data_IF_157238835309
#
_entry.id   IF_157238835309
#
_cell.length_a   1.000
_cell.length_b   1.000
_cell.length_c   1.000
_cell.angle_alpha   90.00
_cell.angle_beta   90.00
_cell.angle_gamma   90.00
#
_symmetry.space_group_name_H-M   'P 1'
#
loop_
_entity.id
_entity.type
_entity.pdbx_description
1 polymer ?
#
# COMPACT_ATOMS: atom_id res chain seq x y z
N UNK A 1 26.22 -3.37 -21.21
CA UNK A 1 25.62 -3.72 -19.76
C UNK A 1 24.57 -3.00 -19.08
N UNK A 2 23.55 -3.61 -18.71
CA UNK A 2 22.95 -2.86 -17.86
C UNK A 2 23.11 -1.25 -17.37
N UNK A 3 22.10 -0.37 -17.71
CA UNK A 3 22.01 0.81 -17.35
C UNK A 3 21.84 0.90 -15.63
N UNK A 4 22.77 1.91 -14.67
CA UNK A 4 23.10 1.86 -13.31
C UNK A 4 21.66 1.71 -12.66
N UNK A 5 20.54 2.17 -13.29
CA UNK A 5 18.86 1.70 -12.67
C UNK A 5 18.81 0.62 -13.12
N UNK A 6 18.57 0.31 -13.99
CA UNK A 6 18.57 -1.32 -14.44
C UNK A 6 19.05 -2.08 -13.50
N UNK A 7 20.40 -2.06 -13.33
CA UNK A 7 21.56 -3.01 -12.17
C UNK A 7 21.11 -2.42 -11.15
N UNK A 8 21.03 -1.33 -10.30
CA UNK A 8 19.85 -1.20 -8.94
C UNK A 8 18.36 -2.01 -8.67
N UNK A 9 17.70 -2.25 -9.57
CA UNK A 9 16.49 -2.99 -9.55
C UNK A 9 16.77 -4.18 -9.62
N UNK A 10 17.57 -4.27 -10.50
CA UNK A 10 18.07 -6.09 -10.54
C UNK A 10 18.42 -6.64 -9.40
N UNK A 11 18.91 -5.79 -8.43
CA UNK A 11 19.99 -5.99 -7.22
C UNK A 11 18.52 -6.33 -6.35
N UNK A 12 17.52 -4.79 -6.07
CA UNK A 12 16.81 -5.01 -5.29
C UNK A 12 15.46 -5.57 -5.32
N UNK A 13 15.06 -6.76 -6.59
CA UNK A 13 14.06 -7.47 -6.65
C UNK A 13 14.65 -9.02 -6.00
N UNK A 14 16.07 -9.21 -5.70
CA UNK A 14 16.36 -10.50 -5.34
C UNK A 14 16.56 -10.17 -3.82
N UNK A 15 16.13 -9.41 -3.43
CA UNK A 15 15.76 -9.24 -1.70
C UNK A 15 15.26 -9.03 -1.56
N UNK A 16 15.02 -10.43 -0.35
CA UNK A 16 13.72 -10.83 -0.01
C UNK A 16 13.31 -9.92 1.35
N UNK A 17 12.23 -9.21 1.27
CA UNK A 17 11.97 -8.04 2.44
C UNK A 17 10.07 -8.43 2.33
N UNK A 18 9.82 -9.07 2.36
CA UNK A 18 8.35 -8.91 3.11
C UNK A 18 7.95 -7.63 3.85
N UNK A 19 6.41 -7.49 4.21
CA UNK A 19 5.66 -6.82 5.28
C UNK A 19 6.53 -7.13 6.33
N UNK A 20 6.44 -6.24 7.73
CA UNK A 20 7.67 -6.45 8.59
C UNK A 20 8.38 -6.64 8.74
N UNK A 21 9.17 -7.42 7.29
CA UNK A 21 11.04 -7.76 7.55
C UNK A 21 11.86 -7.18 6.39
N UNK A 22 11.50 -5.57 6.49
CA UNK A 22 12.07 -5.07 5.42
C UNK A 22 13.91 -4.49 5.65
N UNK A 23 13.95 -4.65 6.82
CA UNK A 23 15.56 -4.82 7.42
C UNK A 23 16.31 -5.22 6.31
N UNK A 24 16.35 -6.26 5.07
CA UNK A 24 17.35 -6.24 4.33
C UNK A 24 17.10 -5.49 3.03
N UNK A 25 16.17 -4.83 2.99
CA UNK A 25 15.81 -3.74 1.79
C UNK A 25 16.43 -2.45 2.44
N UNK A 26 16.03 -2.03 3.88
CA UNK A 26 16.42 -0.81 4.90
C UNK A 26 17.99 -1.12 4.79
N UNK A 27 18.95 -2.15 5.02
CA UNK A 27 20.05 -2.29 4.83
C UNK A 27 20.54 -1.68 3.03
N UNK A 28 19.97 -2.78 2.34
CA UNK A 28 20.55 -1.91 1.03
C UNK A 28 20.51 -0.28 0.40
N UNK A 29 19.33 0.02 0.70
CA UNK A 29 19.09 1.61 0.84
C UNK A 29 20.42 2.17 1.54
N UNK A 30 20.90 1.79 2.41
CA UNK A 30 21.36 2.83 3.23
C UNK A 30 23.24 2.26 2.53
N UNK A 31 23.35 1.29 2.35
CA UNK A 31 24.83 0.76 1.48
C UNK A 31 24.42 1.50 0.27
N UNK A 32 24.01 1.68 -0.61
CA UNK A 32 23.36 2.11 -1.92
C UNK A 32 23.80 3.56 -1.74
N UNK A 33 23.64 4.47 -0.50
CA UNK A 33 23.65 5.67 -0.63
C UNK A 33 25.24 6.19 0.69
N UNK A 34 25.89 5.07 0.93
CA UNK A 34 27.17 5.21 1.36
C UNK A 34 27.93 5.76 0.88
N UNK A 35 28.75 6.93 2.08
CA UNK A 35 29.80 8.06 1.29
C UNK A 35 28.81 9.23 0.58
N UNK A 36 28.13 9.22 0.26
CA UNK A 36 26.92 10.71 -0.46
C UNK A 36 26.58 10.91 0.44
N UNK A 37 26.19 12.90 0.33
CA UNK A 37 25.86 13.83 1.24
C UNK A 37 24.90 13.76 1.45
N UNK A 38 24.08 12.33 2.38
CA UNK A 38 22.90 12.48 2.67
C UNK A 38 23.17 11.99 3.97
N UNK A 39 22.31 12.50 4.91
CA UNK A 39 21.37 11.48 6.12
C UNK A 39 20.44 10.59 6.15
N UNK A 40 20.45 9.01 6.66
CA UNK A 40 19.82 8.72 6.43
C UNK A 40 19.23 8.19 7.65
N UNK A 41 18.00 8.59 8.26
CA UNK A 41 17.52 8.41 9.66
C UNK A 41 16.25 7.16 9.66
N UNK A 42 16.18 6.31 10.31
CA UNK A 42 15.30 5.88 10.56
C UNK A 42 14.29 5.75 11.42
N UNK A 43 13.21 6.12 11.46
CA UNK A 43 12.23 6.94 12.34
C UNK A 43 11.63 5.71 13.41
N UNK A 44 10.42 5.45 14.29
CA UNK A 44 10.67 4.37 15.09
C UNK A 44 9.20 3.71 15.19
N UNK A 45 8.33 3.77 13.89
CA UNK A 45 7.30 3.58 13.31
C UNK A 45 7.18 1.96 13.45
N UNK A 46 8.31 1.14 13.66
CA UNK A 46 8.42 -0.03 13.64
C UNK A 46 7.63 -0.39 14.97
N UNK A 47 8.05 0.61 16.56
CA UNK A 47 7.39 0.40 17.36
C UNK A 47 6.18 -0.24 17.47
N UNK A 48 5.16 0.16 16.70
CA UNK A 48 3.82 0.42 17.09
C UNK A 48 3.02 -0.66 16.11
N UNK A 49 4.12 -1.88 14.96
CA UNK A 49 3.44 -3.26 14.48
C UNK A 49 4.39 -4.25 14.40
N UNK A 50 5.73 -4.18 15.67
CA UNK A 50 6.17 -4.98 15.78
C UNK A 50 7.10 -5.52 14.21
N UNK A 51 7.56 -4.46 13.47
CA UNK A 51 8.10 -4.05 12.46
C UNK A 51 9.58 -4.33 12.83
N UNK A 52 11.17 -5.12 12.11
CA UNK A 52 12.15 -5.31 12.27
C UNK A 52 12.64 -3.97 11.73
N UNK A 53 11.85 -3.11 11.01
CA UNK A 53 12.19 -1.64 10.94
C UNK A 53 11.38 -0.29 10.79
N UNK A 54 12.02 0.73 10.84
CA UNK A 54 10.96 1.75 10.53
C UNK A 54 11.39 2.03 9.15
N UNK A 55 10.29 3.80 8.65
CA UNK A 55 10.68 4.05 7.83
C UNK A 55 12.25 4.39 7.57
N UNK A 56 12.68 4.63 6.16
CA UNK A 56 14.08 5.58 6.21
C UNK A 56 13.50 6.93 5.46
N UNK A 57 14.24 7.83 6.45
CA UNK A 57 13.82 8.82 6.31
C UNK A 57 15.73 10.25 5.50
N UNK A 58 15.74 9.99 3.97
CA UNK A 58 16.89 10.48 3.38
C UNK A 58 17.17 11.87 3.14
N UNK A 59 17.61 12.24 4.13
CA UNK A 59 17.69 14.24 4.14
C UNK A 59 19.18 14.54 3.54
N UNK A 60 19.19 15.24 2.03
CA UNK A 60 20.24 15.65 1.57
C UNK A 60 20.83 16.49 2.32
N UNK A 61 22.31 16.91 2.26
CA UNK A 61 23.00 17.83 2.98
C UNK A 61 22.79 19.35 1.71
N UNK A 62 22.14 20.17 2.92
CA UNK A 62 21.71 21.38 2.84
C UNK A 62 20.31 21.46 2.58
N UNK A 63 19.31 20.59 2.91
CA UNK A 63 17.96 21.00 3.19
C UNK A 63 17.96 21.79 4.34
N UNK A 64 17.15 22.40 4.39
CA UNK A 64 16.55 23.56 4.83
C UNK A 64 14.71 23.44 6.01
N UNK A 65 14.76 22.92 6.77
CA UNK A 65 13.59 23.04 7.31
C UNK A 65 12.66 23.99 7.66
N UNK A 66 13.36 25.35 7.42
CA UNK A 66 12.30 26.19 7.62
C UNK A 66 12.08 26.61 6.01
N UNK A 67 12.40 26.03 4.89
CA UNK A 67 11.65 26.05 3.83
C UNK A 67 10.49 25.25 3.60
N UNK A 68 9.77 25.30 2.23
CA UNK A 68 8.86 24.38 1.98
C UNK A 68 9.62 23.54 1.54
N UNK A 69 9.13 22.22 1.48
CA UNK A 69 9.96 21.06 1.23
C UNK A 69 8.62 20.03 0.40
N UNK A 70 9.23 19.44 -0.54
CA UNK A 70 8.28 17.94 -0.42
C UNK A 70 8.82 16.73 -0.44
N UNK A 71 8.22 15.30 -0.57
CA UNK A 71 8.74 14.07 -0.23
C UNK A 71 8.53 13.46 -1.07
N UNK A 72 9.65 12.45 -1.91
CA UNK A 72 9.37 11.48 -2.40
C UNK A 72 9.25 10.52 -1.51
N UNK A 73 8.19 9.00 -1.77
CA UNK A 73 7.82 8.28 -0.95
C UNK A 73 7.51 6.75 -2.24
N UNK A 74 8.66 5.91 -1.67
CA UNK A 74 8.31 4.21 -2.38
C UNK A 74 8.12 3.35 -0.97
N UNK A 75 7.42 2.34 -0.86
CA UNK A 75 7.61 1.45 -0.09
C UNK A 75 8.66 0.02 -0.08
N UNK A 76 8.94 0.01 0.79
CA UNK A 76 10.12 -1.30 0.84
C UNK A 76 9.47 -2.59 0.86
N UNK A 77 8.31 -3.03 1.47
CA UNK A 77 8.23 -3.78 1.42
C UNK A 77 7.50 -4.73 0.18
N UNK A 78 7.10 -5.89 0.10
CA UNK A 78 6.38 -6.91 -0.59
C UNK A 78 5.33 -7.62 -0.09
N UNK A 79 4.74 -7.70 -0.52
CA UNK A 79 3.25 -8.40 0.21
C UNK A 79 3.12 -10.07 0.07
N UNK A 80 3.97 -10.70 -1.09
CA UNK A 80 4.45 -12.43 -1.39
C UNK A 80 6.18 -12.10 -1.44
N UNK A 81 6.89 -13.86 -0.60
CA UNK A 81 7.84 -13.55 -0.80
C UNK A 81 8.94 -13.62 -2.08
N UNK A 82 10.11 -12.99 -2.28
CA UNK A 82 10.72 -12.84 -3.52
C UNK A 82 11.95 -13.93 -3.67
N UNK A 83 12.04 -14.60 -2.41
CA UNK A 83 13.24 -15.61 -2.55
C UNK A 83 13.29 -16.18 -3.34
N UNK A 84 14.87 -16.23 -3.99
CA UNK A 84 15.61 -16.76 -5.06
C UNK A 84 14.49 -16.41 -6.40
N UNK A 85 13.58 -15.76 -6.30
CA UNK A 85 13.32 -14.92 -8.04
C UNK A 85 14.69 -14.85 -8.69
N UNK A 86 14.44 -15.11 -10.19
CA UNK A 86 15.53 -14.91 -11.37
C UNK A 86 14.85 -14.07 -12.34
N UNK A 87 15.23 -12.73 -12.05
CA UNK A 87 14.72 -11.70 -13.09
C UNK A 87 15.48 -11.94 -14.25
N UNK A 88 14.33 -12.47 -15.27
CA UNK A 88 14.72 -11.95 -16.84
C UNK A 88 14.67 -10.87 -17.49
N UNK A 89 15.59 -10.81 -18.03
CA UNK A 89 16.15 -9.30 -18.76
C UNK A 89 15.96 -9.66 -19.89
N UNK A 90 15.09 -8.94 -20.75
CA UNK A 90 14.80 -8.85 -22.21
C UNK A 90 14.96 -7.08 -22.91
N UNK A 91 15.30 -6.94 -23.88
CA UNK A 91 15.62 -5.63 -24.80
C UNK A 91 14.60 -4.71 -24.28
N UNK A 92 13.43 -5.27 -24.06
CA UNK A 92 12.29 -4.10 -23.46
C UNK A 92 11.38 -4.55 -21.93
N UNK A 93 11.87 -5.24 -21.09
CA UNK A 93 11.16 -5.80 -20.33
C UNK A 93 12.32 -6.50 -19.27
N UNK A 94 11.65 -6.82 -17.56
CA UNK A 94 12.21 -7.18 -16.72
C UNK A 94 11.01 -7.71 -16.34
N UNK A 95 11.00 -9.05 -16.10
CA UNK A 95 10.34 -10.39 -15.74
C UNK A 95 10.40 -11.41 -14.73
N UNK A 96 9.47 -11.79 -13.60
CA UNK A 96 9.75 -12.51 -13.18
C UNK A 96 10.20 -13.93 -13.86
N UNK A 97 10.92 -15.14 -13.14
CA UNK A 97 10.83 -16.70 -14.03
C UNK A 97 9.85 -17.31 -13.51
N UNK A 98 8.81 -16.78 -13.53
CA UNK A 98 7.40 -17.23 -12.92
C UNK A 98 7.39 -18.15 -11.51
N UNK A 99 9.08 -18.76 -10.40
CA UNK A 99 8.36 -19.67 -9.66
C UNK A 99 8.49 -18.37 -8.33
N UNK A 100 7.95 -17.18 -8.44
CA UNK A 100 7.64 -15.82 -7.16
C UNK A 100 7.16 -14.99 -7.95
N UNK A 101 6.38 -14.22 -7.48
CA UNK A 101 6.33 -12.93 -7.71
C UNK A 101 8.22 -11.73 -7.92
N UNK A 102 7.97 -11.19 -9.15
CA UNK A 102 9.59 -10.28 -9.07
C UNK A 102 9.51 -9.29 -8.30
N UNK A 103 8.12 -8.06 -7.40
CA UNK A 103 8.12 -7.26 -6.56
C UNK A 103 8.46 -6.44 -7.04
N UNK A 104 7.85 -5.88 -8.58
CA UNK A 104 7.90 -4.82 -9.43
C UNK A 104 7.11 -3.84 -7.98
N UNK A 105 6.53 -4.02 -7.95
CA UNK A 105 5.43 -3.50 -6.43
C UNK A 105 6.55 -3.90 -5.25
N UNK A 106 7.27 -2.97 -4.56
CA UNK A 106 7.31 -1.88 -5.09
C UNK A 106 8.95 -1.22 -5.09
N UNK A 107 10.18 -2.66 -5.69
CA UNK A 107 11.14 -2.25 -5.99
C UNK A 107 11.91 -1.52 -7.07
N UNK A 108 10.71 -1.16 -7.88
CA UNK A 108 10.85 -0.31 -9.33
C UNK A 108 10.43 1.31 -8.58
N UNK A 109 9.74 1.74 -7.99
CA UNK A 109 9.73 2.97 -6.79
C UNK A 109 10.80 3.28 -6.21
N UNK A 110 11.12 2.23 -5.47
CA UNK A 110 12.70 2.12 -4.35
C UNK A 110 13.64 2.64 -5.03
N UNK A 111 13.81 1.44 -6.48
CA UNK A 111 14.97 1.85 -7.58
C UNK A 111 15.27 3.07 -7.88
N UNK A 112 14.19 3.75 -8.28
CA UNK A 112 13.91 4.69 -9.82
C UNK A 112 14.37 6.03 -8.07
N UNK A 113 13.96 6.10 -6.95
CA UNK A 113 13.89 6.96 -5.96
C UNK A 113 15.41 6.81 -5.94
N UNK A 114 16.35 5.92 -5.39
CA UNK A 114 17.47 5.60 -5.27
C UNK A 114 18.12 6.35 -6.35
N UNK A 115 18.04 6.07 -7.54
CA UNK A 115 19.19 6.62 -8.83
C UNK A 115 18.68 7.87 -9.03
N UNK A 116 17.20 8.60 -8.56
CA UNK A 116 17.41 10.07 -8.67
C UNK A 116 18.16 11.09 -7.67
N UNK A 117 17.69 9.91 -6.30
CA UNK A 117 18.39 10.63 -5.46
C UNK A 117 20.35 10.93 -5.57
N UNK A 118 20.53 9.45 -5.96
CA UNK A 118 21.96 9.88 -6.05
C UNK A 118 22.45 10.05 -7.00
N UNK A 119 21.83 10.33 -8.44
CA UNK A 119 22.04 11.43 -9.51
C UNK A 119 22.28 13.01 -8.66
N UNK A 120 21.08 13.40 -8.11
CA UNK A 120 20.87 14.97 -7.53
C UNK A 120 22.06 15.12 -6.61
N UNK A 121 22.61 13.95 -5.52
CA UNK A 121 24.13 14.37 -4.37
C UNK A 121 25.46 14.15 -5.60
N UNK A 122 25.41 13.61 -6.49
CA UNK A 122 26.60 13.54 -7.45
C UNK A 122 26.78 15.08 -8.10
N UNK A 123 25.96 15.34 -8.75
CA UNK A 123 25.59 17.00 -9.79
C UNK A 123 25.31 18.02 -8.52
N UNK A 124 25.73 18.10 -7.72
CA UNK A 124 25.68 19.18 -7.20
C UNK A 124 24.30 19.62 -7.04
N UNK A 125 23.09 19.04 -7.50
CA UNK A 125 21.81 19.71 -7.42
C UNK A 125 21.40 20.52 -6.29
N UNK A 126 20.36 21.52 -6.57
CA UNK A 126 19.69 21.76 -5.46
C UNK A 126 18.51 21.99 -5.39
N UNK A 127 17.78 21.85 -4.35
CA UNK A 127 16.61 21.58 -4.01
C UNK A 127 16.35 21.46 -2.55
N UNK A 128 14.86 21.48 -2.01
CA UNK A 128 14.33 21.30 -0.86
C UNK A 128 13.64 19.92 -0.60
N UNK A 129 14.04 18.48 -0.56
CA UNK A 129 13.10 17.92 -0.51
C UNK A 129 14.06 16.32 0.14
N UNK A 130 12.73 15.72 0.60
CA UNK A 130 13.25 14.20 1.47
C UNK A 130 13.10 13.53 0.33
N UNK A 131 13.65 12.18 0.44
CA UNK A 131 13.03 11.05 0.25
C UNK A 131 12.90 9.75 1.36
N UNK A 132 11.77 9.36 0.82
CA UNK A 132 11.12 8.35 1.78
C UNK A 132 10.83 6.68 1.76
N UNK A 133 11.30 6.39 2.19
CA UNK A 133 11.44 4.58 1.77
C UNK A 133 10.32 3.99 3.16
N UNK A 134 9.03 3.54 2.60
CA UNK A 134 8.07 3.53 3.81
C UNK A 134 8.04 1.50 3.80
N UNK A 135 7.56 1.55 5.07
CA UNK A 135 7.41 -0.15 5.45
C UNK A 135 5.99 -0.69 6.05
N UNK A 136 5.61 -1.53 5.40
CA UNK A 136 4.42 -2.50 6.22
C UNK A 136 3.46 -2.40 5.25
N UNK A 137 3.70 -1.34 4.27
CA UNK A 137 2.17 -0.63 2.85
C UNK A 137 1.45 -1.63 2.65
N UNK A 138 1.41 -3.12 2.56
CA UNK A 138 1.03 -4.29 1.99
C UNK A 138 0.22 -4.92 2.68
N UNK A 139 0.53 -4.31 4.17
CA UNK A 139 0.20 -4.85 5.36
C UNK A 139 -1.23 -3.80 6.01
N UNK A 140 -1.57 -2.67 5.36
CA UNK A 140 -2.42 -1.70 5.92
C UNK A 140 -1.82 -0.02 6.40
N UNK A 141 -1.04 -0.19 5.39
CA UNK A 141 -0.02 1.62 5.24
C UNK A 141 0.59 2.07 7.13
N UNK A 142 1.02 1.08 7.41
CA UNK A 142 2.04 1.17 8.73
C UNK A 142 2.63 1.86 8.78
N UNK A 143 3.77 2.28 8.43
CA UNK A 143 4.77 2.94 7.80
C UNK A 143 3.99 4.50 7.64
N UNK A 144 3.37 4.76 6.67
CA UNK A 144 2.83 6.06 6.22
C UNK A 144 1.95 6.77 7.31
N UNK A 145 1.37 5.20 8.27
CA UNK A 145 0.31 5.54 9.36
C UNK A 145 0.99 6.46 10.65
N UNK A 146 2.19 5.88 10.52
CA UNK A 146 2.86 6.27 11.81
C UNK A 146 4.14 7.58 11.63
N UNK A 147 4.32 7.48 10.26
CA UNK A 147 5.22 8.93 9.78
C UNK A 147 5.29 9.97 10.13
N UNK A 148 6.08 11.02 11.03
CA UNK A 148 6.17 12.30 11.20
C UNK A 148 7.18 13.48 10.46
N UNK A 149 6.65 13.48 9.48
CA UNK A 149 6.75 15.11 8.34
C UNK A 149 6.92 16.71 8.85
N UNK A 150 6.34 16.48 9.97
CA UNK A 150 6.03 17.72 10.34
C UNK A 150 7.32 18.37 10.10
N UNK A 151 8.69 18.22 11.27
CA UNK A 151 10.13 18.43 11.58
C UNK A 151 10.82 18.99 9.83
N UNK A 152 9.91 18.62 8.79
CA UNK A 152 10.73 18.55 7.17
C UNK A 152 9.85 19.73 6.65
N UNK A 153 8.79 20.28 7.02
CA UNK A 153 7.83 21.25 6.68
C UNK A 153 7.55 20.52 5.29
N UNK A 154 7.27 20.01 5.14
CA UNK A 154 6.83 18.79 4.10
C UNK A 154 5.47 19.62 3.73
N UNK A 155 5.14 19.76 2.08
CA UNK A 155 3.80 20.86 1.32
C UNK A 155 3.18 19.84 0.75
N UNK A 156 4.07 18.86 0.11
CA UNK A 156 3.04 17.86 -0.87
C UNK A 156 4.07 16.83 -1.10
N UNK A 157 3.45 15.49 -1.07
CA UNK A 157 3.99 14.37 -0.93
C UNK A 157 3.79 14.24 -2.78
N UNK A 158 5.20 12.75 -3.05
CA UNK A 158 5.13 12.21 -4.31
C UNK A 158 5.07 10.69 -4.15
N UNK A 159 4.12 10.12 -4.32
CA UNK A 159 4.21 8.46 -4.11
C UNK A 159 4.45 7.95 -5.71
N UNK A 160 5.54 7.11 -5.16
CA UNK A 160 5.79 6.51 -6.54
C UNK A 160 5.58 4.64 -6.23
N UNK A 161 4.22 4.15 -6.43
CA UNK A 161 3.68 3.13 -6.71
C UNK A 161 2.55 2.70 -7.16
N UNK A 162 1.82 3.45 -7.70
CA UNK A 162 0.48 3.23 -8.76
C UNK A 162 1.06 2.28 -9.81
N UNK A 163 0.60 1.22 -9.88
CA UNK A 163 0.70 -0.24 -10.82
C UNK A 163 0.50 0.68 -12.29
N UNK A 164 -0.13 1.37 -12.57
CA UNK A 164 -0.44 1.84 -13.52
C UNK A 164 0.80 2.80 -14.79
N UNK A 165 0.96 2.57 -15.52
CA UNK A 165 1.98 3.51 -16.49
C UNK A 165 2.09 4.79 -16.00
N UNK A 166 3.55 5.27 -16.23
CA UNK A 166 3.63 6.39 -16.10
C UNK A 166 2.93 7.33 -17.37
N UNK A 167 2.79 8.25 -16.37
CA UNK A 167 1.81 9.46 -17.24
C UNK A 167 0.13 9.27 -16.49
N UNK A 168 -0.24 8.47 -15.51
CA UNK A 168 -1.09 7.54 -14.57
C UNK A 168 -1.11 8.81 -13.57
N UNK A 169 -1.83 8.96 -12.77
CA UNK A 169 -1.76 9.71 -11.21
C UNK A 169 -3.58 9.64 -10.70
N UNK A 170 -3.38 9.05 -9.41
CA UNK A 170 -3.96 8.87 -8.84
C UNK A 170 -5.11 10.17 -8.26
N UNK A 171 -6.17 10.65 -8.75
CA UNK A 171 -6.80 11.69 -8.44
C UNK A 171 -7.50 11.03 -7.29
N UNK A 172 -8.19 10.26 -6.83
CA UNK A 172 -8.91 9.77 -5.95
C UNK A 172 -9.14 8.42 -5.48
N UNK A 173 -8.45 8.33 -4.29
CA UNK A 173 -8.72 6.39 -4.00
C UNK A 173 -9.75 6.57 -2.98
N UNK A 174 -9.92 4.95 -2.48
CA UNK A 174 -10.99 4.47 -1.90
C UNK A 174 -10.94 4.78 -0.65
N UNK A 175 -11.25 4.84 1.15
CA UNK A 175 -11.00 4.19 1.99
C UNK A 175 -11.45 2.80 2.39
N UNK A 176 -11.29 1.80 3.14
CA UNK A 176 -11.34 0.61 3.77
C UNK A 176 -11.32 0.42 5.00
N UNK A 177 -12.52 -0.40 5.45
CA UNK A 177 -12.50 -0.31 6.66
C UNK A 177 -12.65 -2.34 7.10
N UNK A 178 -12.00 -2.67 8.19
CA UNK A 178 -11.98 -4.14 7.74
C UNK A 178 -13.50 -4.56 9.35
N UNK A 179 -13.83 -5.27 9.24
CA UNK A 179 -14.70 -5.94 9.93
C UNK A 179 -14.43 -7.85 10.60
N UNK A 180 -14.51 -7.65 11.79
CA UNK A 180 -14.69 -8.92 12.41
C UNK A 180 -16.03 -9.67 13.08
N UNK A 181 -16.48 -10.70 12.65
CA UNK A 181 -18.08 -11.04 12.98
C UNK A 181 -17.75 -12.65 13.38
N UNK A 182 -17.54 -12.59 15.25
CA UNK A 182 -17.35 -13.94 15.86
C UNK A 182 -18.91 -14.63 15.93
N UNK A 183 -19.33 -15.54 15.32
CA UNK A 183 -20.75 -16.09 15.60
C UNK A 183 -20.21 -16.84 17.10
N UNK A 184 -21.28 -17.21 17.92
CA UNK A 184 -20.96 -17.45 19.12
C UNK A 184 -22.71 -18.79 19.45
N UNK A 185 -22.19 -19.94 19.50
CA UNK A 185 -23.59 -21.01 19.44
C UNK A 185 -22.91 -22.19 20.53
N UNK A 186 -23.75 -23.01 20.58
CA UNK A 186 -23.49 -24.17 21.69
C UNK A 186 -23.01 -25.09 21.17
N UNK A 187 -21.63 -26.01 22.19
CA UNK A 187 -21.40 -27.37 21.45
C UNK A 187 -22.17 -27.93 22.21
N UNK A 188 -22.15 -29.35 21.39
CA UNK A 188 -22.87 -30.45 22.14
C UNK A 188 -22.42 -31.45 21.05
N UNK A 189 -22.49 -33.10 21.20
CA UNK A 189 -21.94 -33.75 20.75
C UNK A 189 -23.34 -34.10 19.44
N UNK A 190 -22.18 -34.18 17.91
CA UNK A 190 -22.70 -34.22 16.77
C UNK A 190 -23.94 -35.22 16.47
N UNK A 191 -23.34 -36.23 17.22
CA UNK A 191 -24.17 -37.47 16.87
C UNK A 191 -25.41 -37.75 18.01
N UNK A 192 -25.09 -37.90 19.40
CA UNK A 192 -25.50 -38.19 20.71
C UNK A 192 -26.87 -37.05 20.85
N UNK A 193 -26.57 -36.15 20.74
CA UNK A 193 -27.12 -34.38 21.59
C UNK A 193 -27.06 -33.77 20.11
N UNK A 194 -27.40 -33.80 19.32
CA UNK A 194 -27.07 -32.70 18.23
C UNK A 194 -28.41 -31.59 18.13
N UNK A 195 -29.65 -31.81 18.73
CA UNK A 195 -30.34 -30.62 19.08
C UNK A 195 -30.17 -29.99 20.12
N UNK A 196 -29.34 -30.41 21.34
CA UNK A 196 -28.80 -29.50 22.58
C UNK A 196 -27.32 -28.50 22.00
N UNK A 197 -27.34 -28.62 20.83
CA UNK A 197 -25.97 -27.26 20.30
C UNK A 197 -26.71 -26.48 19.37
N UNK A 198 -26.43 -25.52 19.19
CA UNK A 198 -26.34 -24.38 18.04
C UNK A 198 -24.80 -24.29 17.44
N UNK A 199 -25.41 -24.31 16.46
CA UNK A 199 -23.97 -24.43 15.28
C UNK A 199 -23.33 -22.74 14.83
N UNK A 200 -22.16 -22.92 15.26
CA UNK A 200 -21.79 -21.42 14.74
C UNK A 200 -21.35 -21.17 13.31
N UNK A 201 -21.27 -22.51 12.75
CA UNK A 201 -20.59 -22.49 11.54
C UNK A 201 -22.13 -21.84 10.49
N UNK A 202 -22.95 -22.93 10.87
CA UNK A 202 -24.47 -22.64 10.51
C UNK A 202 -25.14 -21.60 10.02
N UNK A 203 -24.30 -20.54 11.42
CA UNK A 203 -25.23 -18.94 11.32
C UNK A 203 -24.07 -18.51 10.72
N UNK A 204 -22.96 -18.37 10.69
CA UNK A 204 -22.10 -18.00 9.65
C UNK A 204 -22.71 -17.98 7.91
N UNK A 205 -22.88 -19.59 7.75
CA UNK A 205 -22.80 -19.89 6.35
C UNK A 205 -24.43 -19.24 5.74
N UNK A 206 -25.30 -18.80 7.03
CA UNK A 206 -26.73 -18.30 6.65
C UNK A 206 -26.17 -16.72 6.34
N UNK A 207 -25.65 -16.29 7.52
CA UNK A 207 -25.38 -14.63 7.49
C UNK A 207 -24.63 -14.35 6.39
N UNK A 208 -23.53 -14.94 5.85
CA UNK A 208 -22.96 -14.73 4.95
C UNK A 208 -23.83 -15.16 3.13
N UNK A 209 -24.83 -15.78 3.12
CA UNK A 209 -25.41 -15.99 1.97
C UNK A 209 -26.32 -15.00 2.04
N UNK A 210 -26.52 -14.05 3.03
CA UNK A 210 -27.59 -12.92 3.12
C UNK A 210 -27.20 -11.71 2.61
N UNK A 211 -25.68 -10.97 2.56
CA UNK A 211 -25.27 -10.44 2.62
C UNK A 211 -25.08 -10.32 0.83
N UNK A 212 -24.75 -9.10 0.23
CA UNK A 212 -24.28 -9.11 -0.76
C UNK A 212 -22.76 -8.88 -1.01
N UNK A 213 -22.05 -9.79 -1.95
CA UNK A 213 -20.33 -9.75 -1.82
C UNK A 213 -20.16 -9.16 -3.32
N UNK A 214 -18.49 -8.97 -3.58
CA UNK A 214 -18.06 -8.66 -4.66
C UNK A 214 -18.21 -7.25 -4.81
N UNK A 215 -18.66 -6.26 -5.94
CA UNK A 215 -18.82 -5.03 -6.60
C UNK A 215 -20.28 -4.85 -6.11
N UNK A 216 -20.37 -4.08 -5.52
CA UNK A 216 -21.33 -3.73 -4.96
C UNK A 216 -22.26 -2.70 -5.61
N UNK A 217 -21.45 -1.24 -5.88
CA UNK A 217 -21.88 -0.83 -6.99
C UNK A 217 -20.41 0.01 -8.00
N UNK A 218 -20.47 1.08 -8.32
CA UNK A 218 -18.99 1.64 -8.99
C UNK A 218 -18.63 2.14 -8.42
N UNK A 219 -17.90 2.29 -7.62
CA UNK A 219 -17.23 2.23 -6.43
C UNK A 219 -16.95 1.81 -5.43
N UNK A 220 -17.66 0.47 -4.84
CA UNK A 220 -18.02 0.46 -3.55
C UNK A 220 -17.48 -1.09 -3.44
N UNK A 221 -16.97 -2.01 -3.09
CA UNK A 221 -16.74 -3.35 -3.03
C UNK A 221 -16.81 -4.00 -1.63
N UNK A 222 -16.99 -5.23 -1.37
CA UNK A 222 -16.70 -5.74 0.25
C UNK A 222 -16.71 -7.16 -0.21
N UNK A 223 -15.75 -7.81 0.76
CA UNK A 223 -15.01 -8.96 0.62
C UNK A 223 -14.90 -9.58 2.06
N UNK A 224 -15.42 -10.95 1.99
CA UNK A 224 -15.04 -12.12 3.24
C UNK A 224 -13.77 -12.39 2.93
N UNK A 225 -12.76 -12.37 3.59
CA UNK A 225 -11.42 -12.77 3.29
C UNK A 225 -10.81 -13.76 3.99
N UNK A 226 -11.24 -14.05 4.70
CA UNK A 226 -11.77 -15.31 5.76
C UNK A 226 -12.69 -15.94 6.76
N UNK A 227 -12.77 -17.01 7.16
CA UNK A 227 -14.13 -17.95 7.55
C UNK A 227 -12.69 -19.05 8.57
N UNK A 228 -13.02 -18.96 9.60
CA UNK A 228 -12.87 -20.24 10.94
C UNK A 228 -13.38 -20.13 11.63
N UNK A 229 -13.95 -21.82 11.86
CA UNK A 229 -14.71 -22.44 13.11
C UNK A 229 -14.67 -23.80 12.96
N UNK A 230 -15.33 -23.91 14.26
CA UNK A 230 -14.93 -25.42 14.80
C UNK A 230 -14.02 -26.06 15.42
N UNK A 231 -14.46 -26.74 16.21
CA UNK A 231 -12.76 -28.10 16.64
C UNK A 231 -12.59 -29.35 16.34
N UNK A 232 -13.62 -29.74 16.14
CA UNK A 232 -13.70 -31.64 16.14
C UNK A 232 -15.16 -31.96 14.92
N UNK A 233 -15.05 -32.86 14.09
CA UNK A 233 -16.21 -33.19 13.20
C UNK A 233 -17.22 -33.74 14.53
N UNK A 234 -16.99 -34.33 15.17
CA UNK A 234 -17.82 -34.60 16.51
C UNK A 234 -18.40 -33.78 17.19
N UNK A 235 -17.88 -32.74 17.31
CA UNK A 235 -18.47 -31.50 18.32
C UNK A 235 -19.37 -30.59 17.07
N UNK A 236 -20.62 -30.16 17.51
CA UNK A 236 -21.42 -28.94 16.94
C UNK A 236 -20.62 -27.70 17.31
N UNK A 237 -20.13 -26.88 16.29
CA UNK A 237 -19.36 -26.16 16.41
C UNK A 237 -19.77 -24.54 16.84
N UNK A 238 -18.86 -24.37 18.36
CA UNK A 238 -19.03 -23.43 19.43
C UNK A 238 -18.91 -21.96 18.54
N UNK A 239 -18.00 -22.03 17.90
CA UNK A 239 -17.56 -20.30 17.13
C UNK A 239 -17.26 -20.43 16.11
N UNK A 240 -17.44 -19.73 15.19
CA UNK A 240 -16.87 -19.64 13.91
C UNK A 240 -16.44 -17.59 13.51
N UNK A 241 -15.79 -17.27 13.25
CA UNK A 241 -15.00 -15.95 12.93
C UNK A 241 -15.16 -15.45 11.43
N UNK A 242 -15.65 -14.68 10.69
CA UNK A 242 -15.50 -14.43 9.61
C UNK A 242 -14.60 -12.73 10.07
N UNK A 243 -13.97 -12.69 8.59
CA UNK A 243 -12.69 -11.22 8.36
C UNK A 243 -13.30 -11.17 7.12
N UNK A 244 -13.40 -9.65 7.31
CA UNK A 244 -13.84 -8.62 6.16
C UNK A 244 -13.43 -7.43 6.02
N UNK A 245 -13.85 -6.99 4.96
CA UNK A 245 -13.47 -5.43 4.30
C UNK A 245 -14.47 -4.72 3.37
N UNK A 246 -14.73 -3.49 3.31
CA UNK A 246 -15.22 -2.74 2.60
C UNK A 246 -14.66 -1.86 2.05
N UNK A 247 -14.62 -1.33 0.84
CA UNK A 247 -13.95 -0.20 0.71
C UNK A 247 -15.39 0.45 -0.73
N UNK A 248 -15.05 2.34 -0.45
CA UNK A 248 -15.70 3.55 -1.16
C UNK A 248 -14.60 4.41 -1.10
N UNK A 249 -15.01 5.25 -2.18
CA UNK A 249 -14.71 6.76 -2.52
C UNK A 249 -15.23 7.59 -1.08
N UNK A 250 -16.37 7.04 -0.61
CA UNK A 250 -16.90 7.75 0.79
C UNK A 250 -17.32 7.05 1.84
N UNK A 251 -16.59 7.88 3.21
CA UNK A 251 -16.95 7.10 4.13
C UNK A 251 -18.45 6.94 4.81
N UNK A 252 -19.34 7.47 4.21
CA UNK A 252 -20.59 7.25 4.38
C UNK A 252 -21.60 6.35 4.14
N UNK A 253 -21.11 5.64 2.80
CA UNK A 253 -21.84 4.68 2.51
C UNK A 253 -20.57 3.44 3.28
N UNK A 254 -19.96 3.21 3.45
CA UNK A 254 -19.15 2.78 4.16
C UNK A 254 -19.27 1.83 5.81
N UNK A 255 -19.73 3.02 6.68
CA UNK A 255 -20.41 2.65 7.78
C UNK A 255 -22.18 2.52 7.14
N UNK A 256 -22.56 2.73 6.58
CA UNK A 256 -23.98 2.23 6.18
C UNK A 256 -24.21 0.67 5.76
N UNK A 257 -22.86 0.45 5.04
CA UNK A 257 -22.54 -1.02 4.88
C UNK A 257 -22.46 -1.76 5.50
N UNK A 258 -21.47 -1.38 7.11
CA UNK A 258 -20.90 -2.10 7.69
C UNK A 258 -22.50 -2.02 9.22
N UNK A 259 -23.10 -1.00 8.60
CA UNK A 259 -24.66 -1.47 9.75
C UNK A 259 -25.17 -2.52 9.39
N UNK A 260 -25.49 -2.72 8.15
CA UNK A 260 -26.37 -3.98 7.39
C UNK A 260 -25.38 -4.98 7.77
N UNK A 261 -24.76 -5.14 7.46
CA UNK A 261 -23.53 -6.67 7.89
C UNK A 261 -23.66 -6.70 9.01
N UNK A 262 -23.84 -5.88 10.10
CA UNK A 262 -24.03 -5.99 11.95
C UNK A 262 -25.38 -6.66 12.11
N UNK A 263 -26.17 -5.71 11.17
CA UNK A 263 -27.83 -6.26 12.38
C UNK A 263 -28.12 -7.54 10.94
N UNK A 264 -27.79 -7.75 10.09
CA UNK A 264 -27.67 -9.60 9.25
C UNK A 264 -27.08 -10.25 10.24
N UNK A 265 -26.52 -10.28 10.52
CA UNK A 265 -25.48 -11.27 11.31
C UNK A 265 -26.30 -11.58 12.89
N UNK A 266 -26.24 -10.20 13.78
CA UNK A 266 -26.85 -10.23 14.70
C UNK A 266 -28.74 -10.84 14.58
N UNK A 267 -29.35 -10.22 13.36
CA UNK A 267 -30.64 -11.49 13.20
C UNK A 267 -30.76 -12.70 12.92
N UNK A 268 -29.79 -13.20 12.00
CA UNK A 268 -29.43 -14.37 11.70
C UNK A 268 -28.97 -15.24 13.36
N UNK A 269 -27.77 -14.98 13.83
CA UNK A 269 -27.25 -15.18 15.06
C UNK A 269 -28.75 -15.86 16.01
N UNK A 270 -29.47 -14.75 16.19
CA UNK A 270 -30.61 -14.89 17.14
C UNK A 270 -31.95 -15.75 16.89
N UNK A 271 -31.74 -15.91 15.30
CA UNK A 271 -32.57 -16.77 14.74
C UNK A 271 -32.42 -18.43 14.92
N UNK A 272 -30.84 -18.92 15.13
CA UNK A 272 -30.54 -20.03 15.54
C UNK A 272 -30.31 -19.97 16.94
N UNK A 273 -30.78 -18.79 17.98
CA UNK A 273 -30.59 -18.77 19.10
C UNK A 273 -28.95 -18.67 19.87
N UNK A 274 -28.40 -18.14 19.18
CA UNK A 274 -27.17 -18.01 19.27
C UNK A 274 -26.58 -16.09 19.53
N UNK A 275 -25.40 -15.82 19.24
CA UNK A 275 -24.92 -14.64 19.31
C UNK A 275 -24.27 -14.07 18.51
N UNK A 276 -23.41 -12.72 17.73
CA UNK A 276 -22.67 -12.55 17.51
C UNK A 276 -21.90 -11.45 18.11
N UNK A 277 -20.64 -11.15 18.12
CA UNK A 277 -19.30 -10.33 18.47
C UNK A 277 -19.18 -9.73 17.06
N UNK A 278 -19.64 -8.49 16.74
CA UNK A 278 -19.28 -7.65 15.83
C UNK A 278 -18.29 -6.25 16.29
N UNK A 279 -17.09 -6.29 15.46
CA UNK A 279 -15.95 -5.28 15.38
C UNK A 279 -15.82 -4.80 14.18
N UNK A 280 -15.85 -3.68 13.91
CA UNK A 280 -15.13 -2.56 12.22
C UNK A 280 -14.04 -1.81 13.23
N UNK A 281 -13.36 -1.65 12.25
CA UNK A 281 -12.64 -0.41 12.33
C UNK A 281 -12.08 0.23 10.65
N UNK A 282 -11.74 1.52 10.58
CA UNK A 282 -11.26 2.45 9.51
C UNK A 282 -9.70 1.77 9.49
N UNK A 283 -9.19 1.00 8.47
CA UNK A 283 -7.91 0.87 8.03
C UNK A 283 -7.47 1.84 7.34
N UNK A 284 -7.86 2.55 6.48
CA UNK A 284 -7.11 3.65 6.02
C UNK A 284 -8.31 4.49 5.30
N UNK A 285 -8.41 5.92 5.27
CA UNK A 285 -9.63 6.90 5.12
C UNK A 285 -9.51 7.01 2.88
N UNK A 286 -10.23 7.52 3.01
CA UNK A 286 -10.43 7.50 0.81
C UNK A 286 -9.78 9.08 1.52
N UNK A 287 -9.27 9.54 -0.21
CA UNK A 287 -9.00 10.86 -0.40
C UNK A 287 -9.48 10.98 -1.95
N UNK A 288 -9.79 12.75 -2.17
CA UNK A 288 -9.82 12.71 -3.67
C UNK A 288 -9.20 13.99 -3.34
N UNK A 289 -8.14 14.54 -4.62
CA UNK A 289 -7.85 15.67 -4.60
C UNK A 289 -8.19 16.80 -5.30
N UNK A 290 -8.07 17.67 -4.86
CA UNK A 290 -8.79 18.98 -5.59
C UNK A 290 -8.07 19.41 -7.00
N UNK A 291 -8.36 19.53 -8.31
CA UNK A 291 -7.82 19.36 -9.55
C UNK A 291 -6.82 20.79 -9.74
N UNK A 292 -7.29 21.69 -9.23
CA UNK A 292 -6.52 23.02 -8.71
C UNK A 292 -5.56 23.14 -7.71
N UNK A 293 -5.16 22.46 -6.50
CA UNK A 293 -4.45 22.12 -6.11
C UNK A 293 -3.23 22.34 -6.40
N UNK A 294 -1.85 22.73 -5.26
CA UNK A 294 -0.50 23.01 -5.78
C UNK A 294 0.13 21.25 -6.41
N UNK A 295 0.28 20.53 -5.59
CA UNK A 295 0.72 19.12 -6.27
C UNK A 295 -0.41 18.19 -7.15
N UNK A 296 -1.34 18.63 -7.70
CA UNK A 296 -1.89 18.45 -8.75
C UNK A 296 -1.53 18.91 -9.58
N UNK A 297 -1.14 20.62 -9.73
CA UNK A 297 -0.69 21.56 -11.01
C UNK A 297 0.57 20.74 -11.41
N UNK A 298 1.34 20.80 -9.88
CA UNK A 298 2.79 20.38 -10.53
C UNK A 298 2.74 19.08 -11.14
N UNK A 299 2.21 17.91 -10.84
CA UNK A 299 2.02 16.71 -10.82
C UNK A 299 2.14 16.90 -12.63
N UNK A 300 1.01 17.48 -13.26
CA UNK A 300 0.50 18.27 -14.44
C UNK A 300 1.82 18.47 -15.31
N UNK A 301 2.80 19.72 -14.56
CA UNK A 301 3.53 20.36 -15.33
C UNK A 301 4.74 19.52 -15.35
N UNK A 302 5.04 18.53 -14.14
CA UNK A 302 5.97 17.61 -14.26
C UNK A 302 5.96 16.36 -16.12
N UNK A 303 4.38 15.68 -15.65
CA UNK A 303 4.03 14.78 -16.49
C UNK A 303 4.58 15.10 -18.24
N UNK A 304 4.16 16.43 -18.71
CA UNK A 304 4.05 17.15 -19.70
C UNK A 304 5.42 17.44 -19.85
N UNK A 305 6.73 17.81 -18.88
CA UNK A 305 7.60 18.36 -19.49
C UNK A 305 8.48 17.00 -19.41
N UNK A 306 7.99 15.70 -19.72
CA UNK A 306 8.57 14.53 -19.54
C UNK A 306 7.82 13.74 -20.99
N UNK A 307 6.76 14.45 -21.92
CA UNK A 307 6.48 13.87 -22.92
C UNK A 307 5.12 13.07 -22.63
N UNK A 308 4.33 13.45 -21.52
CA UNK A 308 3.39 12.69 -21.25
C UNK A 308 2.15 13.45 -20.72
N UNK A 309 1.22 12.72 -21.26
CA UNK A 309 -0.18 13.50 -21.13
C UNK A 309 -0.91 12.83 -19.38
N UNK A 310 -0.92 14.42 -18.51
CA UNK A 310 -1.58 13.37 -17.27
C UNK A 310 -3.17 13.00 -17.32
N UNK A 311 -3.18 11.68 -16.80
CA UNK A 311 -4.62 11.30 -16.98
C UNK A 311 -4.41 10.98 -15.16
N UNK A 312 -5.27 11.52 -14.69
CA UNK A 312 -6.01 11.31 -13.38
C UNK A 312 -7.33 10.10 -13.62
N UNK A 313 -6.70 9.08 -12.66
CA UNK A 313 -7.87 8.43 -12.41
C UNK A 313 -8.75 7.80 -11.01
N UNK A 314 -9.67 7.74 -10.70
CA UNK A 314 -10.21 7.02 -9.42
C UNK A 314 -9.66 5.62 -9.34
N UNK A 315 -9.36 5.39 -7.93
CA UNK A 315 -8.23 4.14 -8.02
C UNK A 315 -9.37 3.23 -6.53
N UNK A 316 -9.40 1.99 -6.52
CA UNK A 316 -9.93 1.16 -5.72
C UNK A 316 -8.92 0.22 -4.98
N UNK A 317 -7.73 0.63 -4.67
CA UNK A 317 -6.30 0.08 -4.08
C UNK A 317 -6.43 1.34 -3.00
N UNK A 318 -5.47 1.16 -1.88
CA UNK A 318 -5.17 2.28 -1.22
C UNK A 318 -4.11 2.24 -1.46
N UNK A 319 -3.01 3.28 -1.17
CA UNK A 319 -1.80 3.65 -1.14
C UNK A 319 -0.82 4.41 0.45
N UNK A 320 -0.09 4.83 0.51
CA UNK A 320 0.67 5.69 1.82
C UNK A 320 0.33 6.69 1.08
N UNK A 321 -0.34 7.08 -0.21
CA UNK A 321 -1.08 8.59 -0.32
C UNK A 321 -2.16 8.53 0.49
N UNK A 322 -2.46 7.87 0.96
CA UNK A 322 -4.32 7.89 1.70
C UNK A 322 -3.61 8.64 3.06
N UNK A 323 -2.57 7.57 3.61
CA UNK A 323 -2.85 8.27 5.19
C UNK A 323 -1.97 9.71 5.01
N UNK A 324 -1.30 10.12 4.36
CA UNK A 324 -0.61 11.04 3.68
C UNK A 324 -2.02 12.58 4.02
N UNK A 325 -2.63 12.48 3.04
CA UNK A 325 -3.61 13.06 2.78
C UNK A 325 -4.66 13.54 4.12
N UNK A 326 -4.82 12.20 4.77
CA UNK A 326 -5.21 12.21 5.91
C UNK A 326 -4.58 12.88 7.00
N UNK A 327 -3.39 13.32 7.50
CA UNK A 327 -2.68 14.00 7.90
C UNK A 327 -2.62 15.28 7.54
N UNK A 328 -3.20 15.78 6.55
CA UNK A 328 -3.73 16.98 5.71
C UNK A 328 -2.08 17.12 4.67
N UNK A 329 -1.28 16.17 4.11
CA UNK A 329 -0.31 16.55 3.24
C UNK A 329 -0.96 16.39 2.18
N UNK A 330 -0.81 17.18 1.16
CA UNK A 330 -1.68 16.58 -0.49
C UNK A 330 -0.40 15.82 -0.88
N UNK A 331 -0.90 14.74 -1.34
CA UNK A 331 -0.37 13.85 -1.99
C UNK A 331 -0.78 12.54 -2.81
N UNK A 332 0.12 12.71 -4.20
CA UNK A 332 -0.51 12.20 -5.35
C UNK A 332 0.20 10.93 -5.21
N UNK A 333 -0.18 9.42 -5.94
CA UNK A 333 0.25 8.45 -6.11
C UNK A 333 0.46 8.71 -7.94
N UNK A 334 1.43 7.89 -8.01
CA UNK A 334 1.91 8.11 -9.56
C UNK A 334 2.32 6.86 -10.22
N UNK A 335 2.07 6.38 -11.32
CA UNK A 335 1.88 5.35 -11.97
C UNK A 335 3.63 5.34 -12.28
N UNK A 336 4.18 3.75 -12.13
CA UNK A 336 5.56 3.05 -11.85
C UNK A 336 5.47 2.03 -12.97
N UNK A 337 4.20 1.56 -13.69
CA UNK A 337 4.27 0.59 -14.72
C UNK A 337 4.47 -0.73 -14.44
N UNK A 338 4.20 -1.33 -12.71
CA UNK A 338 4.02 -2.68 -12.45
C UNK A 338 2.91 -3.41 -13.33
N UNK A 339 3.34 -4.38 -13.96
CA UNK A 339 2.20 -5.06 -14.70
C UNK A 339 2.04 -6.56 -13.48
N UNK A 340 0.84 -6.79 -13.69
CA UNK A 340 0.86 -7.93 -13.11
C UNK A 340 0.92 -8.19 -11.62
N UNK A 341 1.25 -6.97 -10.33
CA UNK A 341 1.21 -6.62 -9.27
C UNK A 341 1.14 -8.24 -8.61
N UNK A 342 1.72 -8.50 -7.78
CA UNK A 342 1.55 -9.54 -6.71
C UNK A 342 1.41 -11.31 -7.54
N UNK A 343 1.56 -11.09 -8.27
CA UNK A 343 1.42 -12.68 -9.40
C UNK A 343 2.99 -12.76 -9.85
N UNK A 344 2.95 -14.09 -10.18
CA UNK A 344 3.83 -14.86 -10.72
C UNK A 344 4.58 -14.41 -12.14
N UNK A 345 3.71 -14.01 -12.42
CA UNK A 345 3.89 -13.33 -14.67
C UNK A 345 4.08 -11.54 -14.37
N UNK A 346 4.57 -11.22 -13.04
CA UNK A 346 4.87 -10.23 -12.16
C UNK A 346 6.33 -9.14 -13.56
N UNK A 347 5.94 -8.44 -13.96
CA UNK A 347 7.22 -7.88 -15.12
C UNK A 347 6.57 -6.28 -15.21
N UNK A 348 8.16 -5.72 -15.32
CA UNK A 348 7.98 -4.42 -15.67
C UNK A 348 8.59 -3.75 -17.23
N UNK A 349 8.22 -2.63 -17.69
CA UNK A 349 8.66 -2.24 -19.40
C UNK A 349 9.77 -1.55 -19.13
N UNK A 350 11.02 -1.58 -19.34
CA UNK A 350 11.81 -0.69 -19.70
C UNK A 350 11.73 0.91 -19.39
N UNK A 351 10.89 0.79 -20.91
CA UNK A 351 9.99 2.13 -20.86
C UNK A 351 9.84 3.31 -19.70
N UNK A 352 9.27 2.18 -19.04
CA UNK A 352 8.12 2.66 -17.84
C UNK A 352 8.99 2.82 -17.10
N UNK A 353 10.00 2.33 -16.67
CA UNK A 353 11.35 2.39 -15.72
C UNK A 353 12.07 3.50 -15.74
N UNK A 354 12.53 3.28 -17.27
CA UNK A 354 13.25 5.33 -17.57
C UNK A 354 12.29 6.24 -17.19
N UNK A 355 10.89 6.31 -18.17
CA UNK A 355 10.31 7.02 -17.69
C UNK A 355 9.61 7.58 -16.42
N UNK A 356 9.82 6.74 -15.33
CA UNK A 356 9.70 6.92 -13.97
C UNK A 356 10.66 7.74 -13.08
N UNK A 357 11.80 7.47 -13.78
CA UNK A 357 13.30 7.91 -12.85
C UNK A 357 13.42 9.25 -13.88
N UNK A 358 12.76 9.84 -15.36
CA UNK A 358 12.86 11.29 -15.67
C UNK A 358 11.68 11.91 -14.84
N UNK A 359 10.52 11.23 -14.33
CA UNK A 359 9.30 11.69 -13.43
C UNK A 359 10.32 12.52 -12.48
N UNK A 360 10.36 11.27 -11.53
CA UNK A 360 11.23 11.51 -10.51
C UNK A 360 12.65 12.57 -10.15
N UNK A 361 13.67 12.59 -11.21
CA UNK A 361 14.44 13.89 -11.62
C UNK A 361 13.81 15.11 -11.60
N UNK A 362 12.57 15.19 -12.20
CA UNK A 362 11.93 16.51 -12.63
C UNK A 362 11.04 17.03 -11.34
N UNK A 363 10.70 16.04 -10.63
CA UNK A 363 10.23 16.71 -9.45
C UNK A 363 11.41 17.10 -7.94
N UNK A 364 12.16 16.58 -8.44
CA UNK A 364 13.37 16.76 -7.60
C UNK A 364 14.02 18.13 -7.73
N UNK A 365 14.30 18.40 -9.41
CA UNK A 365 14.02 19.73 -9.89
C UNK A 365 13.63 21.18 -9.22
N UNK A 366 11.98 20.74 -9.06
CA UNK A 366 11.50 21.43 -9.11
C UNK A 366 11.41 21.87 -8.01
N UNK A 367 11.55 21.25 -6.95
CA UNK A 367 11.59 21.57 -5.25
C UNK A 367 12.44 22.40 -5.09
N UNK A 368 13.45 22.72 -5.88
CA UNK A 368 14.44 24.51 -6.01
C UNK A 368 13.43 25.46 -5.68
N UNK A 369 12.31 25.42 -6.62
CA UNK A 369 11.48 26.59 -6.96
C UNK A 369 10.32 26.79 -5.91
N UNK A 370 9.99 26.20 -4.88
CA UNK A 370 9.20 25.94 -3.74
C UNK A 370 9.29 27.36 -2.65
N UNK A 371 8.78 28.37 -2.98
CA UNK A 371 8.73 29.45 -2.40
C UNK A 371 7.31 29.99 -1.68
#
# INVERSE_FOLDING_TARGET
MPSDLVSLFLEAVTIEAQSLRERPMADFVRRSLDGLPVEVREDDSARHFNGECGNLICVPRGFDPAQPAIALLAHMDTPRPTANVRPVLSDTRIESDRTTALGVDNRAGTSVLLRALRKHLTSGGRGNFIVVFTVGEELGLFGSTHIQLAPYNVKACFVFDCSKRPGTYIQAAVGCSLYTATFIGKPSHAAVAPEKGISAIQMAADAIGRIPHGRIKAGMTTNIGSITGGTATNVVAERCTIVGEVREFDPRPIAGHLTLLKTTFESVASRFGGTVEFTSREDFPPFRLDPESAVVRMTHEVLRSVGLNPHGIDYLGGSDANMLNAKGIPSVNLGIGAQNPHGDDEFILLEDLYKTEEIADQIISRSASLR
#
